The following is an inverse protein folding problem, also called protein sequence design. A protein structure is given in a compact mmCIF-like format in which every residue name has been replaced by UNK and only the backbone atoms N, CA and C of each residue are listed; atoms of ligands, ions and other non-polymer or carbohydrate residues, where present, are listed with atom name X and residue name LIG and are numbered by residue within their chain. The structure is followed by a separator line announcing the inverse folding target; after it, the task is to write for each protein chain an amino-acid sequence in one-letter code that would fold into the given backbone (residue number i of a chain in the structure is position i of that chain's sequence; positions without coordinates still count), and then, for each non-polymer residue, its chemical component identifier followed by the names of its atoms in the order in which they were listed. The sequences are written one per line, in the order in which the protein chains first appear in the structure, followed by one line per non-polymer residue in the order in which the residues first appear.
data_IF_673199751640
#
_entry.id   IF_673199751640
#
_cell.length_a   1.000
_cell.length_b   1.000
_cell.length_c   1.000
_cell.angle_alpha   90.00
_cell.angle_beta   90.00
_cell.angle_gamma   90.00
#
_symmetry.space_group_name_H-M   'P 1'
#
loop_
_entity.id
_entity.type
_entity.pdbx_description
1 polymer ?
#
# COMPACT_ATOMS: atom_id res chain seq x y z
N UNK A 1 16.70 16.13 30.59
CA UNK A 1 15.90 15.11 30.16
C UNK A 1 15.68 15.25 28.16
N UNK A 2 15.56 14.06 27.80
CA UNK A 2 16.61 13.67 27.01
C UNK A 2 15.90 13.26 25.76
N UNK A 3 16.82 13.60 24.52
CA UNK A 3 16.91 13.82 23.56
C UNK A 3 15.89 12.54 22.81
N UNK A 4 16.10 11.70 23.20
CA UNK A 4 15.11 11.02 23.16
C UNK A 4 13.41 11.19 22.88
N UNK A 5 12.92 11.60 23.92
CA UNK A 5 11.42 12.01 24.13
C UNK A 5 10.74 12.70 23.02
N UNK A 6 11.98 13.72 22.46
CA UNK A 6 11.30 14.64 21.22
C UNK A 6 11.26 13.96 20.13
N UNK A 7 12.05 12.36 19.82
CA UNK A 7 12.15 11.68 18.96
C UNK A 7 11.64 10.88 18.43
N UNK A 8 10.28 10.39 19.97
CA UNK A 8 9.52 9.48 19.66
C UNK A 8 8.02 10.15 19.51
N UNK A 9 7.74 11.68 19.65
CA UNK A 9 6.66 12.42 19.32
C UNK A 9 6.45 12.69 17.81
N UNK A 10 7.81 12.48 17.54
CA UNK A 10 7.72 13.23 16.08
C UNK A 10 7.46 11.39 14.73
N UNK A 11 7.92 10.01 15.61
CA UNK A 11 7.88 8.92 14.96
C UNK A 11 6.45 8.18 15.15
N UNK A 12 5.57 8.93 16.34
CA UNK A 12 4.18 8.40 16.86
C UNK A 12 3.25 9.73 15.87
N UNK A 13 3.20 10.68 15.30
CA UNK A 13 3.01 11.89 14.57
C UNK A 13 3.02 10.90 13.13
N UNK A 14 3.97 10.13 12.28
CA UNK A 14 4.50 9.62 11.37
C UNK A 14 3.45 8.04 10.99
N UNK A 15 3.34 7.56 11.85
CA UNK A 15 3.19 6.22 12.63
C UNK A 15 2.01 5.75 12.17
N UNK A 16 1.02 7.22 13.26
CA UNK A 16 -0.18 6.77 12.59
C UNK A 16 -1.17 6.91 11.92
N UNK A 17 -0.34 6.92 10.62
CA UNK A 17 -0.99 6.83 9.37
C UNK A 17 -0.75 5.55 8.40
N UNK A 18 -0.24 4.73 8.85
CA UNK A 18 0.40 3.18 7.87
C UNK A 18 0.09 1.91 9.01
N UNK A 19 -1.06 1.07 8.63
CA UNK A 19 -1.19 -0.04 9.74
C UNK A 19 -0.37 -0.96 9.07
N UNK A 20 0.35 -1.85 10.18
CA UNK A 20 0.60 -3.78 10.45
C UNK A 20 1.89 -3.62 9.66
N UNK A 21 2.68 -2.61 8.74
CA UNK A 21 3.91 -3.36 8.49
C UNK A 21 5.30 -2.93 9.20
N UNK A 22 4.96 -1.87 9.93
CA UNK A 22 5.59 -0.98 10.87
C UNK A 22 7.06 -1.22 11.49
N UNK A 23 7.29 -2.97 11.54
CA UNK A 23 8.32 -3.60 12.42
C UNK A 23 9.22 -3.72 11.07
N UNK A 24 8.74 -4.10 9.91
CA UNK A 24 9.97 -4.39 9.12
C UNK A 24 10.52 -3.37 8.55
N UNK A 25 9.56 -1.53 8.18
CA UNK A 25 10.01 -0.60 8.13
C UNK A 25 10.59 -0.21 9.38
N UNK A 26 10.29 -0.56 10.35
CA UNK A 26 11.41 0.42 11.63
C UNK A 26 12.72 -0.80 11.22
N UNK A 27 12.80 -1.72 11.32
CA UNK A 27 14.42 -2.26 10.91
C UNK A 27 14.99 -2.15 9.97
N UNK A 28 14.04 -1.53 8.79
CA UNK A 28 14.60 -1.36 7.46
C UNK A 28 15.09 0.64 7.79
N UNK A 29 14.53 1.44 8.57
CA UNK A 29 14.59 2.45 9.25
C UNK A 29 15.89 2.48 9.81
N UNK A 30 15.93 1.53 11.14
CA UNK A 30 17.13 0.94 11.68
C UNK A 30 18.20 1.06 10.93
N UNK A 31 18.54 -0.15 9.73
CA UNK A 31 18.90 -0.29 9.01
C UNK A 31 19.59 0.92 8.06
N UNK A 32 18.95 1.67 7.95
CA UNK A 32 18.94 3.42 7.47
C UNK A 32 19.75 4.38 8.34
N UNK A 33 19.47 4.27 9.49
CA UNK A 33 20.28 4.97 10.42
C UNK A 33 21.65 4.68 9.95
N UNK A 34 22.52 3.67 9.60
CA UNK A 34 23.54 4.19 8.56
C UNK A 34 24.00 5.21 7.93
N UNK A 35 22.73 5.74 7.63
CA UNK A 35 22.62 7.21 6.77
C UNK A 35 22.67 8.36 7.44
N UNK A 36 22.77 8.18 9.36
CA UNK A 36 22.83 9.52 10.22
C UNK A 36 24.73 9.88 10.02
N UNK A 37 25.62 9.09 9.73
CA UNK A 37 26.69 9.13 9.39
C UNK A 37 27.03 10.19 8.19
N UNK A 38 26.12 9.65 7.09
CA UNK A 38 26.12 10.23 5.72
C UNK A 38 25.37 11.33 6.03
N UNK A 39 24.22 11.60 6.86
CA UNK A 39 23.69 12.77 6.55
C UNK A 39 24.67 14.18 7.63
N UNK A 40 25.17 13.55 8.33
CA UNK A 40 25.93 14.48 9.11
C UNK A 40 27.62 14.95 8.22
N UNK A 41 27.68 13.99 7.39
CA UNK A 41 28.95 13.97 6.30
C UNK A 41 28.31 14.94 4.81
N UNK A 42 26.93 15.08 4.61
CA UNK A 42 26.60 15.84 3.54
C UNK A 42 26.47 16.66 3.96
N UNK A 43 25.74 17.19 5.40
CA UNK A 43 25.09 18.58 6.02
C UNK A 43 26.61 19.01 6.05
N UNK A 44 28.08 18.11 6.43
CA UNK A 44 29.24 19.39 6.52
C UNK A 44 29.40 19.48 5.23
N UNK A 45 29.39 19.31 4.64
CA UNK A 45 29.99 19.36 2.93
C UNK A 45 29.07 19.97 1.82
N UNK A 46 27.56 20.49 2.34
CA UNK A 46 26.81 21.26 2.13
C UNK A 46 26.16 22.21 2.97
N UNK A 47 26.80 23.65 3.03
CA UNK A 47 26.35 24.13 4.09
C UNK A 47 25.05 24.94 4.06
N UNK A 48 23.59 24.19 2.95
CA UNK A 48 22.64 24.74 3.15
C UNK A 48 21.45 23.91 2.97
N UNK A 49 21.69 22.72 3.56
CA UNK A 49 20.35 21.82 3.58
C UNK A 49 19.33 21.93 4.18
N UNK A 50 18.08 22.55 3.46
CA UNK A 50 16.71 23.05 4.33
C UNK A 50 16.07 21.51 4.14
N UNK A 51 15.52 21.49 5.32
CA UNK A 51 14.22 20.50 5.76
C UNK A 51 13.49 20.20 4.53
N UNK A 52 13.30 21.28 3.65
CA UNK A 52 13.01 20.81 2.12
C UNK A 52 13.53 19.51 1.51
N UNK A 53 15.01 20.03 1.46
CA UNK A 53 15.76 19.54 0.51
C UNK A 53 16.12 18.16 1.05
N UNK A 54 16.06 17.80 2.47
CA UNK A 54 15.87 16.30 3.16
C UNK A 54 15.18 15.77 2.94
N UNK A 55 13.37 16.33 3.11
CA UNK A 55 12.22 15.53 2.54
C UNK A 55 12.73 14.74 1.23
N UNK A 56 12.56 15.63 0.30
CA UNK A 56 13.05 15.46 -1.10
C UNK A 56 14.29 14.36 -1.11
N UNK A 57 15.24 14.64 -0.52
CA UNK A 57 16.01 13.36 -0.87
C UNK A 57 15.68 11.91 -0.37
N UNK A 58 15.09 12.41 1.13
CA UNK A 58 14.27 10.87 1.73
C UNK A 58 13.20 10.64 0.73
N UNK A 59 12.62 11.33 -0.10
CA UNK A 59 11.75 10.62 -1.36
C UNK A 59 12.29 10.43 -1.97
N UNK A 60 13.50 10.34 -2.68
CA UNK A 60 14.25 10.05 -3.87
C UNK A 60 14.66 8.79 -3.23
N UNK A 61 15.02 8.54 -2.63
CA UNK A 61 15.89 7.36 -2.18
C UNK A 61 15.21 6.35 -1.39
N UNK A 62 13.66 6.51 -0.40
CA UNK A 62 13.02 5.90 -0.51
C UNK A 62 11.86 4.98 -1.67
N UNK A 63 11.41 6.01 -1.89
CA UNK A 63 10.38 5.86 -3.04
C UNK A 63 10.80 4.84 -4.03
N UNK A 64 12.10 4.10 -4.31
CA UNK A 64 11.77 2.82 -5.45
C UNK A 64 11.84 1.39 -4.31
N UNK A 65 11.64 1.44 -3.44
CA UNK A 65 11.73 0.65 -1.79
C UNK A 65 10.09 0.80 -1.34
N UNK A 66 9.50 1.94 -1.76
CA UNK A 66 7.73 2.04 -1.03
C UNK A 66 7.00 1.52 -2.57
N UNK A 67 7.85 1.98 -3.46
CA UNK A 67 6.73 1.67 -4.88
C UNK A 67 7.01 -0.20 -4.83
N UNK A 68 8.40 -0.85 -4.71
CA UNK A 68 8.34 -2.39 -4.58
C UNK A 68 7.86 -3.09 -3.21
N UNK A 69 7.64 -2.10 -2.06
CA UNK A 69 6.53 -3.09 -1.60
C UNK A 69 5.19 -2.45 -1.70
N UNK A 70 4.47 -1.77 -2.26
CA UNK A 70 2.98 -1.25 -2.87
C UNK A 70 2.87 -1.78 -3.69
N UNK A 71 3.83 -2.29 -5.15
CA UNK A 71 3.63 -3.70 -6.03
C UNK A 71 3.15 -4.98 -5.38
N UNK A 72 4.03 -5.33 -4.19
CA UNK A 72 4.24 -6.65 -3.62
C UNK A 72 2.95 -6.89 -3.42
N UNK A 73 2.35 -5.43 -2.12
CA UNK A 73 1.21 -5.53 -1.47
C UNK A 73 0.25 -5.89 -2.50
N UNK A 74 0.02 -5.18 -3.49
CA UNK A 74 -0.55 -5.16 -4.59
C UNK A 74 -0.90 -6.28 -5.39
N UNK A 75 0.17 -6.96 -5.52
CA UNK A 75 -0.15 -8.52 -6.09
C UNK A 75 -0.60 -9.62 -5.20
N UNK A 76 -0.52 -9.23 -4.01
CA UNK A 76 -0.84 -10.04 -2.92
C UNK A 76 -2.21 -9.89 -2.38
N UNK A 77 -2.63 -8.87 -2.55
CA UNK A 77 -3.85 -8.33 -1.82
C UNK A 77 -4.99 -9.10 -1.51
N UNK A 78 -5.59 -9.60 -1.05
CA UNK A 78 -6.60 -11.16 -0.89
C UNK A 78 -8.07 -9.73 -0.62
N UNK A 79 -9.25 -10.37 -0.90
CA UNK A 79 -10.83 -9.81 -0.29
C UNK A 79 -10.48 -10.85 1.26
N UNK A 80 -10.31 -10.13 2.33
CA UNK A 80 -10.95 -10.77 3.37
C UNK A 80 -12.02 -10.54 4.33
N UNK A 81 -12.92 -9.53 3.40
CA UNK A 81 -13.97 -9.44 4.89
C UNK A 81 -15.11 -8.97 3.06
N UNK A 82 -15.69 -7.42 3.20
CA UNK A 82 -16.57 -7.24 2.14
C UNK A 82 -15.79 -6.74 0.84
N UNK A 83 -16.73 -7.24 -0.33
CA UNK A 83 -16.30 -6.41 -1.60
C UNK A 83 -15.86 -5.35 -1.67
N UNK A 84 -16.57 -4.76 -0.96
CA UNK A 84 -16.29 -2.72 -1.11
C UNK A 84 -15.18 -2.35 -0.31
N UNK A 85 -15.05 -3.10 0.54
CA UNK A 85 -13.33 -2.84 1.51
C UNK A 85 -12.50 -3.25 1.02
N UNK A 86 -12.57 -4.79 -0.02
CA UNK A 86 -11.41 -4.61 -0.77
C UNK A 86 -11.24 -4.09 -2.05
N UNK A 87 -12.35 -3.61 -2.60
CA UNK A 87 -12.61 -2.40 -3.84
C UNK A 87 -11.43 -0.92 -3.53
N UNK A 88 -12.06 -0.59 -2.60
CA UNK A 88 -11.22 1.00 -1.41
C UNK A 88 -9.63 0.37 -1.43
N UNK A 89 -8.98 -0.36 -1.02
CA UNK A 89 -7.93 -0.85 -0.64
C UNK A 89 -7.36 -1.44 -2.19
N UNK A 90 -7.70 -2.01 -2.94
CA UNK A 90 -7.39 -2.47 -4.32
C UNK A 90 -7.28 -0.77 -5.42
N UNK A 91 -8.78 0.27 -5.60
CA UNK A 91 -8.23 1.42 -5.70
C UNK A 91 -6.96 2.25 -5.22
N UNK A 92 -6.90 2.41 -3.80
CA UNK A 92 -5.85 2.88 -3.19
C UNK A 92 -4.16 2.62 -3.73
N UNK A 93 -4.05 1.31 -3.75
CA UNK A 93 -2.82 0.88 -3.98
C UNK A 93 -2.72 0.67 -5.45
N UNK A 94 -3.94 0.47 -6.58
CA UNK A 94 -3.81 0.54 -7.57
C UNK A 94 -3.25 2.32 -8.29
N UNK A 95 -3.69 3.01 -8.04
CA UNK A 95 -3.75 4.20 -8.37
C UNK A 95 -2.31 4.92 -7.47
N UNK A 96 -1.80 4.31 -6.93
CA UNK A 96 -0.07 4.30 -6.49
C UNK A 96 0.75 3.91 -7.15
N UNK A 97 0.42 3.34 -7.98
CA UNK A 97 1.49 2.22 -8.98
C UNK A 97 1.45 2.83 -10.43
N UNK A 98 2.49 3.35 -10.66
CA UNK A 98 2.68 3.84 -12.09
C UNK A 98 2.90 2.68 -13.13
N UNK A 99 2.39 2.87 -14.28
CA UNK A 99 2.71 1.86 -15.38
C UNK A 99 2.31 0.19 -15.71
N UNK A 100 1.30 -0.19 -14.67
CA UNK A 100 1.10 -1.22 -14.30
C UNK A 100 -0.02 -1.46 -15.60
N UNK A 101 -0.35 -2.71 -16.54
CA UNK A 101 -1.17 -2.69 -17.55
C UNK A 101 -2.13 -2.99 -16.94
N UNK A 102 -3.60 -2.36 -17.62
CA UNK A 102 -4.75 -2.90 -17.12
C UNK A 102 -5.15 -4.34 -17.24
N UNK A 103 -4.62 -5.69 -18.04
CA UNK A 103 -4.37 -6.62 -17.78
C UNK A 103 -4.42 -7.45 -16.62
N UNK A 104 -3.63 -6.69 -16.03
CA UNK A 104 -2.38 -7.30 -14.53
C UNK A 104 -3.28 -6.78 -13.53
N UNK A 105 -4.16 -5.73 -13.51
CA UNK A 105 -4.94 -5.43 -13.06
C UNK A 105 -6.03 -5.89 -12.87
N UNK A 106 -6.89 -6.55 -14.21
CA UNK A 106 -8.23 -7.03 -14.18
C UNK A 106 -7.95 -8.33 -13.63
N UNK A 107 -6.80 -9.19 -13.93
CA UNK A 107 -6.16 -10.19 -13.36
C UNK A 107 -5.97 -10.58 -12.04
N UNK A 108 -5.26 -9.39 -11.22
CA UNK A 108 -5.32 -9.48 -9.88
C UNK A 108 -6.27 -9.29 -9.32
N UNK A 109 -7.36 -8.36 -9.64
CA UNK A 109 -8.63 -8.05 -9.14
C UNK A 109 -9.63 -9.71 -8.66
N UNK A 110 -9.08 -9.90 -9.69
CA UNK A 110 -10.58 -11.67 -10.17
C UNK A 110 -9.70 -12.42 -9.41
N UNK A 111 -8.10 -12.78 -9.72
CA UNK A 111 -7.57 -13.60 -8.81
C UNK A 111 -7.91 -13.83 -6.92
N UNK A 112 -7.93 -12.46 -6.29
CA UNK A 112 -7.39 -12.59 -4.73
C UNK A 112 -9.22 -11.97 -4.32
N UNK A 113 -9.84 -12.11 -5.27
CA UNK A 113 -11.30 -12.21 -4.49
C UNK A 113 -11.89 -13.63 -3.93
N UNK A 114 -12.67 -13.27 -3.11
CA UNK A 114 -12.98 -14.31 -2.04
C UNK A 114 -13.56 -15.72 -3.61
N UNK A 115 -12.67 -16.85 -3.31
CA UNK A 115 -13.46 -18.15 -3.95
C UNK A 115 -14.23 -18.40 -4.42
N UNK A 116 -15.73 -17.92 -3.63
CA UNK A 116 -16.77 -18.21 -3.55
C UNK A 116 -17.32 -17.27 -4.81
N UNK A 117 -16.97 -16.07 -4.49
CA UNK A 117 -17.48 -14.61 -5.45
C UNK A 117 -16.48 -14.80 -6.66
N UNK A 118 -15.25 -15.15 -6.65
CA UNK A 118 -14.89 -14.97 -7.56
C UNK A 118 -14.82 -16.14 -8.92
N UNK A 119 -15.31 -17.14 -8.54
CA UNK A 119 -15.90 -18.48 -9.33
C UNK A 119 -16.96 -17.91 -9.67
N UNK A 120 -18.01 -17.27 -9.12
CA UNK A 120 -19.52 -16.56 -10.16
C UNK A 120 -18.97 -15.85 -10.92
N UNK A 121 -17.88 -14.73 -10.53
CA UNK A 121 -17.72 -13.59 -11.64
C UNK A 121 -17.24 -14.07 -12.57
N UNK A 122 -16.29 -14.96 -12.80
CA UNK A 122 -15.34 -16.22 -13.88
C UNK A 122 -16.12 -16.72 -15.02
N UNK A 123 -17.10 -17.28 -14.12
CA UNK A 123 -18.17 -18.23 -15.06
C UNK A 123 -18.83 -16.76 -15.90
N UNK A 124 -19.43 -15.90 -15.65
CA UNK A 124 -20.28 -14.90 -16.13
C UNK A 124 -19.09 -13.89 -17.23
N UNK A 125 -17.53 -13.94 -16.69
CA UNK A 125 -17.28 -13.62 -17.77
C UNK A 125 -17.28 -12.21 -18.01
N UNK A 126 -17.38 -11.07 -17.17
CA UNK A 126 -17.91 -9.59 -17.78
C UNK A 126 -16.58 -9.01 -18.51
N UNK A 127 -16.40 -8.50 -19.00
CA UNK A 127 -15.03 -7.56 -20.19
C UNK A 127 -14.88 -6.25 -19.40
N UNK A 128 -13.89 -6.24 -18.93
CA UNK A 128 -12.95 -5.08 -18.11
C UNK A 128 -13.35 -4.79 -16.73
N UNK A 129 -12.21 -3.63 -15.57
CA UNK A 129 -12.53 -3.80 -14.42
C UNK A 129 -13.82 -3.49 -13.94
N UNK A 130 -14.16 -2.19 -14.41
CA UNK A 130 -15.20 -1.81 -13.98
C UNK A 130 -16.59 -2.84 -13.85
N UNK A 131 -16.88 -3.53 -14.92
CA UNK A 131 -17.79 -4.45 -15.26
C UNK A 131 -17.46 -5.77 -13.76
N UNK A 132 -16.24 -6.19 -13.91
CA UNK A 132 -15.97 -6.88 -12.95
C UNK A 132 -15.78 -6.73 -11.55
N UNK A 133 -15.91 -5.56 -11.06
CA UNK A 133 -16.09 -4.81 -9.95
C UNK A 133 -17.06 -4.72 -9.54
N UNK A 134 -18.12 -3.85 -10.35
CA UNK A 134 -20.05 -3.94 -9.78
C UNK A 134 -20.15 -5.51 -9.96
N UNK A 135 -20.22 -6.58 -11.02
CA UNK A 135 -20.28 -7.38 -11.15
C UNK A 135 -20.13 -8.12 -9.45
N UNK A 136 -18.98 -8.55 -8.83
CA UNK A 136 -18.27 -8.79 -7.24
C UNK A 136 -19.55 -8.41 -6.63
N UNK A 137 -19.85 -7.36 -6.40
CA UNK A 137 -20.74 -6.76 -5.11
C UNK A 137 -21.91 -7.32 -5.53
N UNK A 138 -22.27 -7.03 -6.60
CA UNK A 138 -24.07 -7.57 -7.28
C UNK A 138 -23.58 -9.12 -6.84
N UNK A 139 -23.29 -10.22 -6.97
CA UNK A 139 -22.86 -11.89 -6.77
C UNK A 139 -22.70 -11.76 -4.74
N UNK A 140 -22.00 -10.52 -4.08
CA UNK A 140 -21.69 -10.61 -2.76
C UNK A 140 -23.23 -10.41 -2.07
N UNK A 141 -23.80 -9.34 -2.72
CA UNK A 141 -25.24 -8.67 -1.92
C UNK A 141 -26.13 -10.03 -2.24
N UNK A 142 -26.15 -10.97 -3.48
CA UNK A 142 -26.78 -11.90 -3.62
C UNK A 142 -26.51 -13.34 -2.50
N UNK A 143 -25.41 -13.73 -2.37
CA UNK A 143 -25.28 -14.21 -1.54
C UNK A 143 -25.12 -14.12 0.28
N UNK A 144 -25.05 -13.37 0.55
CA UNK A 144 -25.63 -12.43 1.55
C UNK A 144 -26.96 -12.13 1.75
N UNK A 145 -27.84 -11.86 1.05
CA UNK A 145 -29.51 -12.18 0.91
C UNK A 145 -30.11 -13.65 1.15
N UNK A 146 -29.40 -14.47 0.26
CA UNK A 146 -29.85 -16.22 0.79
C UNK A 146 -29.00 -16.81 2.27
N UNK A 147 -28.29 -16.73 2.83
CA UNK A 147 -27.87 -16.92 3.89
C UNK A 147 -29.05 -16.08 5.19
N UNK A 148 -29.53 -15.09 4.82
CA UNK A 148 -30.40 -14.68 5.77
C UNK A 148 -31.85 -14.68 5.57
N UNK A 149 -31.75 -16.12 4.29
CA UNK A 149 -32.88 -16.60 4.35
C UNK A 149 -33.40 -18.08 5.08
#
# INVERSE_FOLDING_TARGET
MTRMASRMEVIEGLVGTVQEDLGTAIEELEKLWGSFDRFQWEHHRRSFMTWEDLKIQLIQRFRPLLVGFMYCEFLTLKQEGLVREYLKKFELLASSLDGISEKIIDSTFTNWLNPDIGHKVKVLGPSGLEKVMKLAQTVESKMLAQQKS
#
